data_IF_304368031537
#
_entry.id   IF_304368031537
#
_cell.length_a   1.000
_cell.length_b   1.000
_cell.length_c   1.000
_cell.angle_alpha   90.00
_cell.angle_beta   90.00
_cell.angle_gamma   90.00
#
_symmetry.space_group_name_H-M   'P 1'
#
loop_
_entity.id
_entity.type
_entity.pdbx_description
1 polymer ?
#
# COMPACT_ATOMS: atom_id res chain seq x y z
N UNK A 1 -10.33 -8.50 -17.58
CA UNK A 1 -8.86 -8.35 -16.22
C UNK A 1 -8.40 -7.29 -15.74
N UNK A 2 -8.36 -6.42 -17.30
CA UNK A 2 -7.77 -5.11 -17.03
C UNK A 2 -8.47 -4.45 -16.09
N UNK A 3 -10.07 -4.51 -16.32
CA UNK A 3 -10.11 -3.82 -15.14
C UNK A 3 -10.47 -4.34 -13.63
N UNK A 4 -10.08 -5.26 -13.33
CA UNK A 4 -9.56 -5.78 -11.89
C UNK A 4 -8.55 -5.46 -11.44
N UNK A 5 -7.50 -5.35 -12.48
CA UNK A 5 -6.04 -4.10 -12.10
C UNK A 5 -5.74 -3.05 -12.14
N UNK A 6 -7.44 -2.08 -12.70
CA UNK A 6 -7.19 -0.86 -12.29
C UNK A 6 -7.98 -0.78 -10.76
N UNK A 7 -9.00 -1.51 -10.61
CA UNK A 7 -9.37 -1.93 -9.22
C UNK A 7 -8.49 -2.17 -7.99
N UNK A 8 -7.67 -2.72 -8.33
CA UNK A 8 -6.60 -3.54 -7.57
C UNK A 8 -5.66 -2.20 -7.66
N UNK A 9 -5.21 -1.13 -8.49
CA UNK A 9 -4.20 -0.36 -8.48
C UNK A 9 -5.37 0.71 -7.66
N UNK A 10 -6.30 1.30 -7.79
CA UNK A 10 -7.39 2.11 -7.47
C UNK A 10 -7.43 2.10 -5.40
N UNK A 11 -7.20 0.47 -4.83
CA UNK A 11 -7.12 -0.44 -4.00
C UNK A 11 -5.59 0.37 -3.07
N UNK A 12 -4.47 -0.05 -3.85
CA UNK A 12 -3.58 0.28 -3.33
C UNK A 12 -3.42 1.73 -3.05
N UNK A 13 -3.49 2.75 -3.66
CA UNK A 13 -3.89 3.84 -3.95
C UNK A 13 -4.74 4.84 -2.56
N UNK A 14 -6.20 3.85 -2.90
CA UNK A 14 -6.76 4.02 -1.21
C UNK A 14 -6.39 3.79 0.10
N UNK A 15 -5.47 3.03 -0.15
CA UNK A 15 -4.33 2.63 1.35
C UNK A 15 -3.56 3.62 1.37
N UNK A 16 -2.76 4.02 0.38
CA UNK A 16 -1.66 5.24 0.31
C UNK A 16 -2.38 6.39 0.63
N UNK A 17 -3.15 6.88 0.09
CA UNK A 17 -3.76 7.99 0.44
C UNK A 17 -4.24 7.84 2.38
N UNK A 18 -4.88 7.29 2.74
CA UNK A 18 -5.48 6.73 3.84
C UNK A 18 -4.68 6.61 4.84
N UNK A 19 -3.36 5.77 4.99
CA UNK A 19 -2.28 6.15 5.45
C UNK A 19 -1.43 7.35 5.85
N UNK A 20 -1.25 8.01 4.61
CA UNK A 20 -1.22 9.24 4.42
C UNK A 20 -1.52 10.50 5.30
N UNK A 21 -2.63 10.06 5.22
CA UNK A 21 -4.17 11.01 6.02
C UNK A 21 -3.70 10.96 7.66
N UNK A 22 -3.79 9.48 7.49
CA UNK A 22 -3.85 8.96 9.39
C UNK A 22 -2.13 9.36 9.84
N UNK A 23 -1.25 9.92 8.83
CA UNK A 23 0.43 10.06 9.27
C UNK A 23 0.41 11.50 10.45
N UNK A 24 -1.27 12.43 9.97
CA UNK A 24 -1.43 13.48 10.77
C UNK A 24 -2.90 13.38 11.76
N UNK A 25 -3.07 12.04 11.44
CA UNK A 25 -4.36 12.20 12.70
C UNK A 25 -4.28 10.78 13.46
N UNK A 26 -5.35 9.98 14.03
CA UNK A 26 -5.51 8.87 15.08
C UNK A 26 -5.24 7.80 14.26
N UNK A 27 -4.63 7.27 13.86
CA UNK A 27 -3.99 5.42 13.29
C UNK A 27 -4.82 4.42 14.35
N UNK A 28 -5.84 3.70 14.04
CA UNK A 28 -6.22 2.58 14.71
C UNK A 28 -6.29 2.58 16.55
N UNK A 29 -6.55 3.92 16.97
CA UNK A 29 -6.49 4.36 18.60
C UNK A 29 -5.12 4.99 18.78
N UNK A 30 -3.96 4.85 17.97
CA UNK A 30 -2.22 5.26 18.20
C UNK A 30 -2.26 6.58 17.52
N UNK A 31 -1.62 7.32 18.39
CA UNK A 31 -0.87 8.87 17.83
C UNK A 31 0.43 8.62 17.09
N UNK A 32 0.50 8.96 15.69
CA UNK A 32 1.99 8.73 15.15
C UNK A 32 2.37 9.49 15.42
N UNK A 33 2.07 10.95 16.04
CA UNK A 33 2.45 12.07 16.65
C UNK A 33 3.85 11.84 17.38
N UNK A 34 2.76 11.16 18.61
CA UNK A 34 4.12 10.96 19.45
C UNK A 34 4.52 9.58 19.86
N UNK A 35 4.11 8.83 18.99
CA UNK A 35 5.02 7.39 18.23
C UNK A 35 6.13 7.54 17.49
N UNK A 36 7.43 8.13 17.09
CA UNK A 36 8.34 8.63 15.54
C UNK A 36 8.46 7.13 15.22
N UNK A 37 8.27 6.09 15.88
CA UNK A 37 8.32 4.52 14.54
C UNK A 37 7.21 4.61 14.08
N UNK A 38 6.32 4.55 14.62
CA UNK A 38 4.72 4.20 14.02
C UNK A 38 4.74 5.24 12.85
N UNK A 39 4.87 6.57 13.12
CA UNK A 39 5.18 8.04 12.35
C UNK A 39 5.98 6.74 10.88
N UNK A 40 7.40 6.75 11.06
CA UNK A 40 8.47 6.47 10.16
C UNK A 40 7.79 4.80 9.23
N UNK A 41 6.93 3.92 10.31
CA UNK A 41 6.56 2.97 9.58
C UNK A 41 5.34 3.27 8.28
N UNK A 42 4.41 3.74 8.69
CA UNK A 42 3.57 4.53 8.33
C UNK A 42 3.53 5.16 7.20
N UNK A 43 4.86 5.73 6.68
CA UNK A 43 5.36 7.03 6.23
C UNK A 43 6.27 6.06 5.42
N UNK A 44 6.46 4.87 5.33
CA UNK A 44 7.63 4.36 4.71
C UNK A 44 6.38 2.83 3.76
N UNK A 45 5.66 2.33 4.67
CA UNK A 45 4.32 2.01 3.54
C UNK A 45 3.65 2.23 3.14
N UNK A 46 3.37 3.64 3.19
CA UNK A 46 2.65 4.78 2.77
C UNK A 46 3.51 4.57 0.96
N UNK A 47 4.59 4.86 0.75
CA UNK A 47 5.46 5.20 -0.04
C UNK A 47 5.38 3.70 -0.83
N UNK A 48 5.26 2.27 -0.71
CA UNK A 48 5.41 1.31 -1.23
C UNK A 48 4.34 1.02 -1.57
N UNK A 49 2.98 1.43 -0.70
CA UNK A 49 1.52 1.25 -1.66
C UNK A 49 1.70 1.90 -3.00
N UNK A 50 1.60 3.38 -2.94
CA UNK A 50 1.99 4.16 -3.71
C UNK A 50 3.05 3.72 -5.10
N UNK A 51 3.94 3.42 -5.03
CA UNK A 51 5.15 3.06 -5.47
C UNK A 51 4.01 1.61 -6.24
N UNK A 52 3.81 0.65 -5.67
CA UNK A 52 2.82 -0.66 -6.50
C UNK A 52 1.55 -0.42 -7.09
N UNK A 53 1.22 0.49 -6.35
CA UNK A 53 -0.29 0.94 -7.24
C UNK A 53 0.12 2.10 -8.65
N UNK A 54 1.07 2.78 -8.36
CA UNK A 54 1.70 3.54 -9.76
C UNK A 54 2.41 2.30 -11.12
N UNK A 55 3.10 1.34 -10.47
CA UNK A 55 3.68 0.47 -11.37
C UNK A 55 2.54 -0.74 -12.05
N UNK A 56 1.64 -1.08 -10.97
CA UNK A 56 0.07 -1.73 -11.13
C UNK A 56 -1.13 -0.99 -12.07
N UNK A 57 -0.77 0.36 -12.42
CA UNK A 57 -0.96 1.19 -13.31
C UNK A 57 -0.83 1.52 -14.61
N UNK A 58 0.43 1.80 -14.35
CA UNK A 58 0.92 1.59 -15.66
C UNK A 58 1.05 -0.12 -16.45
N UNK A 59 1.34 -0.79 -15.59
CA UNK A 59 1.01 -2.23 -15.98
C UNK A 59 -0.56 -2.57 -17.30
N UNK A 60 -1.33 -1.92 -16.52
CA UNK A 60 -2.50 -2.08 -17.20
C UNK A 60 -2.36 -1.53 -19.32
N UNK A 61 -1.72 -0.75 -19.05
CA UNK A 61 -1.66 -0.09 -20.30
C UNK A 61 -0.55 -1.09 -21.28
N UNK A 62 0.50 -1.70 -20.42
CA UNK A 62 1.14 -3.03 -21.14
C UNK A 62 0.44 -4.01 -21.42
N UNK A 63 0.30 -4.60 -22.41
CA UNK A 63 -0.21 -5.95 -22.54
C UNK A 63 0.47 -7.26 -22.01
N UNK A 64 0.57 -7.45 -21.31
CA UNK A 64 1.80 -8.23 -21.10
C UNK A 64 1.04 -8.86 -19.19
N UNK A 65 0.44 -9.86 -19.40
CA UNK A 65 -0.16 -10.67 -18.19
C UNK A 65 0.65 -11.36 -17.77
N UNK A 66 2.08 -11.77 -17.57
CA UNK A 66 2.82 -12.20 -16.54
C UNK A 66 3.33 -10.83 -15.64
N UNK A 67 3.24 -9.65 -16.24
CA UNK A 67 3.93 -8.74 -15.69
C UNK A 67 2.73 -8.07 -14.51
N UNK A 68 1.31 -8.54 -15.14
CA UNK A 68 0.25 -8.37 -14.23
C UNK A 68 -0.11 -9.09 -13.04
N UNK A 69 0.60 -10.36 -13.48
CA UNK A 69 0.63 -11.38 -12.33
C UNK A 69 1.75 -10.81 -11.27
N UNK A 70 2.62 -10.37 -11.57
CA UNK A 70 3.86 -10.10 -10.71
C UNK A 70 3.30 -8.54 -10.00
N UNK A 71 2.54 -7.48 -10.42
CA UNK A 71 1.92 -6.70 -9.72
C UNK A 71 1.09 -6.89 -8.77
N UNK A 72 0.18 -8.17 -9.16
CA UNK A 72 -0.74 -8.59 -7.92
C UNK A 72 0.01 -9.56 -7.07
N UNK A 73 0.58 -10.18 -7.11
CA UNK A 73 1.62 -10.64 -6.15
C UNK A 73 2.85 -9.70 -5.17
N UNK A 74 3.18 -9.05 -5.56
CA UNK A 74 3.76 -8.18 -4.93
C UNK A 74 2.65 -7.11 -4.44
N UNK A 75 1.64 -6.38 -4.84
CA UNK A 75 1.16 -5.93 -4.03
C UNK A 75 0.30 -6.68 -2.87
N UNK A 76 -0.29 -7.99 -2.93
CA UNK A 76 -0.41 -8.64 -1.96
C UNK A 76 0.72 -9.23 -0.51
N UNK A 77 1.81 -9.59 -1.21
CA UNK A 77 2.84 -9.60 -0.57
C UNK A 77 3.34 -8.21 0.35
N UNK A 78 2.79 -7.19 -0.06
CA UNK A 78 3.18 -5.79 0.31
C UNK A 78 1.96 -5.83 1.26
N UNK A 79 0.56 -5.70 1.30
CA UNK A 79 -0.26 -6.29 2.42
C UNK A 79 -0.39 -6.96 3.42
N UNK A 80 0.46 -8.32 2.92
CA UNK A 80 0.46 -9.14 4.05
C UNK A 80 1.51 -8.79 5.12
N UNK A 81 2.96 -7.97 4.77
CA UNK A 81 3.93 -7.55 5.36
C UNK A 81 3.57 -6.57 5.84
N UNK A 82 2.92 -5.42 5.83
CA UNK A 82 1.92 -4.54 6.17
C UNK A 82 1.68 -5.37 7.63
N UNK A 83 0.65 -5.99 7.39
CA UNK A 83 -0.44 -6.48 8.85
C UNK A 83 0.31 -7.40 9.25
N UNK A 84 1.25 -8.04 9.14
CA UNK A 84 1.69 -8.98 9.70
C UNK A 84 3.42 -7.58 10.99
N UNK A 85 4.01 -6.96 9.93
CA UNK A 85 4.67 -5.48 10.65
C UNK A 85 3.90 -5.00 11.83
N UNK A 86 2.97 -4.76 11.37
CA UNK A 86 1.94 -3.60 12.16
C UNK A 86 1.11 -4.63 13.31
N UNK A 87 1.28 -6.02 13.26
CA UNK A 87 0.82 -6.41 14.38
C UNK A 87 1.86 -7.03 15.16
N UNK A 88 3.41 -6.91 15.18
CA UNK A 88 4.54 -6.81 15.98
C UNK A 88 5.19 -5.41 16.28
N UNK A 89 4.43 -4.79 15.83
CA UNK A 89 4.71 -3.31 16.27
C UNK A 89 3.54 -3.06 17.28
N UNK A 90 2.38 -3.40 17.45
CA UNK A 90 1.79 -3.47 18.67
C UNK A 90 1.93 -4.48 19.71
#
# INVERSE_FOLDING_TARGET
MRIGLLIFALVLFAISYYLHRQLNGQFLNHQPQQEPQLKSFLTHYRNYFAVIGGLTFISTIANNVTFWLVCLLMGCVLAAVFAVSFANQI
#
